data_IF_231712076926
#
_entry.id   IF_231712076926
#
_cell.length_a   1.000
_cell.length_b   1.000
_cell.length_c   1.000
_cell.angle_alpha   90.00
_cell.angle_beta   90.00
_cell.angle_gamma   90.00
#
_symmetry.space_group_name_H-M   'P 1'
#
loop_
_entity.id
_entity.type
_entity.pdbx_description
1 polymer ?
#
# COMPACT_ATOMS: atom_id res chain seq x y z
N UNK A 1 18.84 -35.40 12.36
CA UNK A 1 19.82 -35.67 11.02
C UNK A 1 19.33 -35.39 9.99
N UNK A 2 18.33 -34.04 9.36
CA UNK A 2 17.81 -34.52 8.26
C UNK A 2 18.21 -33.72 6.99
N UNK A 3 18.64 -33.62 6.04
CA UNK A 3 19.57 -33.22 5.17
C UNK A 3 18.57 -31.80 4.53
N UNK A 4 19.38 -30.62 4.49
CA UNK A 4 18.37 -29.63 3.86
C UNK A 4 18.81 -29.84 2.20
N UNK A 5 17.88 -29.96 1.18
CA UNK A 5 18.30 -29.87 -0.36
C UNK A 5 18.03 -28.15 -0.57
N UNK A 6 19.17 -27.94 -1.41
CA UNK A 6 19.23 -26.44 -2.21
C UNK A 6 18.18 -26.19 -2.55
N UNK A 7 17.72 -24.82 -2.59
CA UNK A 7 16.36 -23.92 -3.11
C UNK A 7 17.47 -23.63 -4.39
N UNK A 8 18.75 -23.67 -4.95
CA UNK A 8 19.26 -22.74 -5.97
C UNK A 8 18.76 -23.37 -7.52
N UNK A 9 18.04 -25.19 -7.44
CA UNK A 9 17.22 -25.31 -9.05
C UNK A 9 16.40 -24.55 -9.57
N UNK A 10 15.59 -23.65 -8.76
CA UNK A 10 14.10 -23.45 -9.17
C UNK A 10 13.81 -22.60 -9.57
N UNK A 11 14.69 -20.97 -9.85
CA UNK A 11 14.96 -19.92 -9.99
C UNK A 11 15.60 -19.92 -11.64
N UNK A 12 17.35 -21.03 -11.83
CA UNK A 12 17.43 -21.16 -12.66
C UNK A 12 16.05 -21.98 -13.81
N UNK A 13 15.48 -22.89 -13.39
CA UNK A 13 14.27 -23.22 -14.20
C UNK A 13 13.21 -22.50 -14.41
N UNK A 14 13.06 -21.56 -13.49
CA UNK A 14 11.49 -20.53 -13.90
C UNK A 14 12.32 -19.88 -15.54
N UNK A 15 13.78 -19.21 -15.02
CA UNK A 15 14.53 -18.16 -16.43
C UNK A 15 14.12 -19.45 -17.24
N UNK A 16 15.14 -19.74 -17.25
CA UNK A 16 15.25 -20.82 -18.62
C UNK A 16 13.80 -21.62 -19.39
N UNK A 17 12.88 -22.12 -18.56
CA UNK A 17 11.54 -21.89 -18.84
C UNK A 17 10.45 -20.59 -19.81
N UNK A 18 10.89 -19.53 -19.02
CA UNK A 18 10.63 -18.38 -19.33
C UNK A 18 11.37 -17.98 -20.75
N UNK A 19 12.41 -18.40 -21.00
CA UNK A 19 13.13 -18.01 -22.35
C UNK A 19 12.91 -19.21 -23.17
N UNK A 20 12.66 -19.93 -22.81
CA UNK A 20 12.52 -21.31 -23.86
C UNK A 20 10.92 -21.21 -24.20
N UNK A 21 9.66 -20.62 -23.41
CA UNK A 21 8.60 -19.99 -23.78
C UNK A 21 8.59 -18.61 -24.99
N UNK A 22 9.37 -18.46 -24.55
CA UNK A 22 10.18 -16.72 -25.63
C UNK A 22 10.38 -17.51 -26.74
N UNK A 23 11.03 -18.01 -26.60
CA UNK A 23 12.11 -18.92 -28.17
C UNK A 23 10.63 -19.53 -28.73
N UNK A 24 10.10 -20.51 -28.07
CA UNK A 24 8.98 -21.02 -28.49
C UNK A 24 8.05 -19.88 -29.37
N UNK A 25 7.52 -18.97 -28.48
CA UNK A 25 6.73 -18.01 -29.11
C UNK A 25 7.44 -17.21 -30.37
N UNK A 26 8.56 -17.10 -30.88
CA UNK A 26 9.29 -16.34 -31.45
C UNK A 26 9.12 -17.44 -32.80
N UNK A 27 9.56 -19.11 -32.64
CA UNK A 27 9.13 -19.96 -33.74
C UNK A 27 7.96 -20.14 -33.74
N UNK A 28 6.87 -19.96 -33.70
CA UNK A 28 5.02 -20.25 -33.49
C UNK A 28 4.76 -19.03 -34.63
N UNK A 29 5.41 -18.07 -34.62
CA UNK A 29 4.44 -17.10 -34.96
C UNK A 29 5.18 -16.86 -36.83
N UNK A 30 4.38 -16.78 -37.53
CA UNK A 30 5.26 -16.44 -39.20
C UNK A 30 6.36 -15.41 -39.23
N UNK A 31 7.13 -15.53 -40.05
CA UNK A 31 8.00 -14.38 -40.88
C UNK A 31 8.91 -14.11 -39.89
N UNK A 32 10.22 -14.45 -39.82
CA UNK A 32 11.20 -13.30 -39.44
C UNK A 32 11.20 -11.73 -39.90
N UNK A 33 10.64 -11.42 -40.43
CA UNK A 33 10.34 -9.97 -41.24
C UNK A 33 9.29 -9.25 -40.55
N UNK A 34 8.14 -9.93 -40.21
CA UNK A 34 7.01 -9.76 -39.43
C UNK A 34 7.05 -9.18 -38.04
N UNK A 35 7.96 -10.05 -37.48
CA UNK A 35 8.00 -9.69 -36.21
C UNK A 35 9.28 -8.42 -35.77
N UNK A 36 10.20 -8.01 -37.07
CA UNK A 36 10.85 -7.49 -37.03
C UNK A 36 9.87 -5.90 -37.28
N UNK A 37 9.06 -6.15 -38.73
CA UNK A 37 8.43 -5.15 -38.55
C UNK A 37 7.70 -4.60 -37.88
N UNK A 38 6.79 -5.07 -36.62
CA UNK A 38 6.23 -4.86 -35.58
C UNK A 38 6.94 -4.36 -34.43
N UNK A 39 7.62 -5.23 -34.67
CA UNK A 39 8.88 -4.24 -33.30
C UNK A 39 9.89 -3.13 -33.89
N UNK A 40 9.55 -2.56 -35.22
CA UNK A 40 9.85 -1.27 -35.50
C UNK A 40 9.35 -0.28 -35.64
N UNK A 41 7.53 -0.61 -35.69
CA UNK A 41 6.89 0.59 -36.04
C UNK A 41 6.34 0.87 -34.58
N UNK A 42 6.42 2.01 -34.18
CA UNK A 42 6.23 2.90 -32.57
C UNK A 42 4.53 3.18 -32.72
N UNK A 43 3.61 2.25 -33.52
CA UNK A 43 2.38 2.56 -33.42
C UNK A 43 2.08 1.48 -32.65
N UNK A 44 2.45 0.14 -32.00
CA UNK A 44 2.49 -0.58 -31.24
C UNK A 44 3.18 -0.87 -29.33
N UNK A 45 2.33 -1.23 -28.95
CA UNK A 45 2.59 -1.24 -27.22
C UNK A 45 3.99 -2.36 -27.00
N UNK A 46 4.72 -2.93 -28.14
CA UNK A 46 5.46 -3.82 -28.28
C UNK A 46 7.00 -3.61 -28.06
N UNK A 47 7.49 -3.87 -26.58
CA UNK A 47 8.54 -3.39 -26.35
C UNK A 47 8.80 -1.30 -26.62
N UNK A 48 8.50 -0.85 -25.38
CA UNK A 48 8.53 0.18 -25.25
C UNK A 48 9.38 0.87 -25.31
N UNK A 49 10.59 1.89 -25.46
CA UNK A 49 11.86 2.87 -24.86
C UNK A 49 11.67 2.62 -23.73
N UNK A 50 12.90 2.55 -22.56
CA UNK A 50 13.12 2.36 -21.95
C UNK A 50 13.77 3.25 -21.42
N UNK A 51 13.54 4.67 -20.56
CA UNK A 51 15.00 5.47 -20.51
C UNK A 51 15.24 5.13 -18.64
N UNK A 52 15.91 6.29 -18.31
CA UNK A 52 16.51 6.86 -16.56
C UNK A 52 14.72 6.69 -15.77
N UNK A 53 13.64 7.27 -15.47
CA UNK A 53 12.70 7.48 -15.34
C UNK A 53 11.84 5.78 -15.31
N UNK A 54 11.85 4.78 -16.25
CA UNK A 54 11.97 3.77 -16.21
C UNK A 54 12.37 2.88 -15.27
N UNK A 55 14.34 3.22 -15.10
CA UNK A 55 14.82 2.50 -14.11
C UNK A 55 14.52 2.58 -13.22
N UNK A 56 14.52 4.10 -12.54
CA UNK A 56 14.27 4.20 -10.77
C UNK A 56 13.02 3.63 -10.69
N UNK A 57 11.90 3.41 -11.17
CA UNK A 57 10.17 2.89 -11.00
C UNK A 57 10.46 1.40 -10.45
N UNK A 58 11.35 0.61 -11.78
CA UNK A 58 11.31 -0.80 -11.79
C UNK A 58 12.67 -1.00 -10.57
N UNK A 59 13.24 -0.17 -10.09
CA UNK A 59 14.10 -0.76 -8.87
C UNK A 59 13.09 -0.09 -7.24
N UNK A 60 12.14 0.97 -7.55
CA UNK A 60 10.98 0.78 -6.51
C UNK A 60 9.90 -0.34 -6.19
N UNK A 61 9.55 -0.35 -7.42
CA UNK A 61 8.96 -2.30 -7.92
C UNK A 61 9.76 -3.13 -7.27
N UNK A 62 11.14 -3.53 -7.75
CA UNK A 62 11.71 -4.52 -7.13
C UNK A 62 11.47 -3.86 -5.48
N UNK A 63 11.71 -2.75 -5.37
CA UNK A 63 12.15 -2.77 -3.39
C UNK A 63 10.69 -3.23 -2.84
N UNK A 64 9.29 -2.63 -3.37
CA UNK A 64 8.13 -3.51 -3.04
C UNK A 64 8.10 -5.07 -3.39
N UNK A 65 8.06 -5.27 -4.01
CA UNK A 65 8.31 -7.11 -4.11
C UNK A 65 9.23 -7.92 -3.26
N UNK A 66 10.32 -6.82 -3.14
CA UNK A 66 11.33 -7.89 -1.82
C UNK A 66 10.78 -7.03 -0.40
N UNK A 67 10.24 -6.23 0.17
CA UNK A 67 9.96 -6.08 1.47
C UNK A 67 8.89 -6.76 1.56
N UNK A 68 7.99 -6.52 0.59
CA UNK A 68 6.26 -7.70 0.53
C UNK A 68 6.55 -9.36 1.36
N UNK A 69 7.79 -9.56 -0.02
CA UNK A 69 8.38 -10.95 0.42
C UNK A 69 8.52 -11.64 1.82
N UNK A 70 9.52 -9.87 2.31
CA UNK A 70 10.20 -10.60 3.55
C UNK A 70 9.44 -10.32 4.64
N UNK A 71 8.05 -9.43 4.29
CA UNK A 71 7.34 -9.85 5.42
C UNK A 71 6.32 -10.82 5.50
N UNK A 72 5.81 -11.13 4.39
CA UNK A 72 5.21 -12.88 4.56
C UNK A 72 6.16 -14.19 4.51
N UNK A 73 7.43 -14.18 4.69
CA UNK A 73 8.39 -14.87 4.44
C UNK A 73 8.95 -15.00 6.13
N UNK A 74 9.21 -13.94 6.65
CA UNK A 74 9.21 -13.75 7.93
C UNK A 74 8.51 -14.15 8.83
N UNK A 75 7.14 -13.46 8.62
CA UNK A 75 6.23 -13.93 8.91
C UNK A 75 5.84 -15.32 9.51
N UNK A 76 5.51 -16.65 8.06
CA UNK A 76 5.42 -17.72 7.91
C UNK A 76 6.64 -17.97 9.11
N UNK A 77 7.91 -18.08 8.75
CA UNK A 77 8.93 -18.88 9.38
C UNK A 77 8.77 -18.69 10.96
N UNK A 78 8.39 -17.24 11.56
CA UNK A 78 8.59 -16.84 12.82
C UNK A 78 6.96 -17.65 12.97
N UNK A 79 6.08 -18.12 12.72
CA UNK A 79 4.52 -18.97 12.92
C UNK A 79 4.41 -19.72 13.95
N UNK A 80 5.84 -20.77 14.32
CA UNK A 80 5.64 -21.48 15.48
C UNK A 80 6.07 -20.87 16.47
N UNK A 81 7.14 -19.58 16.57
CA UNK A 81 8.04 -19.80 17.58
C UNK A 81 9.09 -18.64 17.09
N UNK A 82 9.37 -17.82 17.44
CA UNK A 82 10.46 -16.91 18.04
C UNK A 82 11.32 -16.36 19.19
N UNK A 83 12.40 -15.78 18.88
CA UNK A 83 13.02 -15.56 20.08
C UNK A 83 12.56 -15.00 21.20
N UNK A 84 11.56 -14.05 20.81
CA UNK A 84 10.53 -13.26 21.73
C UNK A 84 9.45 -14.20 22.79
N UNK A 85 9.06 -14.81 21.61
CA UNK A 85 7.76 -15.61 21.95
C UNK A 85 7.98 -17.32 21.26
N UNK A 86 8.26 -18.15 22.06
CA UNK A 86 9.17 -19.84 21.89
C UNK A 86 7.34 -20.26 21.68
N UNK A 87 6.73 -20.36 22.03
CA UNK A 87 5.53 -21.07 22.54
C UNK A 87 4.28 -20.67 21.49
N UNK A 88 4.76 -19.39 20.42
CA UNK A 88 3.79 -18.97 19.48
C UNK A 88 2.47 -20.13 18.92
N UNK A 89 3.55 -21.55 18.88
CA UNK A 89 2.59 -22.54 18.20
C UNK A 89 1.29 -22.70 18.93
N UNK A 90 1.53 -22.65 20.31
CA UNK A 90 0.24 -22.76 21.25
C UNK A 90 -1.22 -22.03 20.80
N UNK A 91 -1.13 -20.32 20.62
CA UNK A 91 -2.10 -19.29 20.32
C UNK A 91 -2.54 -19.58 19.39
N UNK A 92 -2.03 -20.29 17.83
CA UNK A 92 -2.57 -19.95 16.83
C UNK A 92 -2.40 -19.16 16.26
N UNK A 93 -2.80 -18.67 15.07
CA UNK A 93 -2.89 -17.93 13.54
C UNK A 93 -2.88 -16.64 13.93
N UNK A 94 -4.03 -16.65 13.86
CA UNK A 94 -4.57 -14.90 14.95
C UNK A 94 -4.85 -14.83 16.21
N UNK A 95 -3.79 -13.86 17.31
CA UNK A 95 -4.27 -13.46 18.53
C UNK A 95 -3.84 -12.13 18.61
N UNK A 96 -4.34 -11.55 19.41
CA UNK A 96 -3.72 -10.07 19.62
C UNK A 96 -2.12 -9.35 20.38
N UNK A 97 -2.09 -10.14 21.25
CA UNK A 97 -0.53 -10.21 21.83
C UNK A 97 -0.29 -11.17 22.79
N UNK A 98 0.90 -11.19 23.41
CA UNK A 98 1.17 -12.29 24.42
C UNK A 98 1.55 -10.53 25.68
N UNK A 99 0.21 -9.79 26.02
CA UNK A 99 0.38 -8.74 26.64
C UNK A 99 1.64 -7.42 26.80
N UNK A 100 1.80 -6.59 27.94
CA UNK A 100 2.87 -5.54 27.76
C UNK A 100 3.95 -6.13 28.24
N UNK A 101 4.26 -7.05 28.70
CA UNK A 101 5.80 -7.60 29.03
C UNK A 101 7.20 -7.69 28.11
N UNK A 102 8.31 -8.06 28.49
CA UNK A 102 9.21 -8.36 28.15
C UNK A 102 9.73 -7.01 26.39
N UNK A 103 8.70 -5.98 26.63
CA UNK A 103 8.91 -4.64 25.53
C UNK A 103 7.82 -4.57 24.72
N UNK A 104 6.80 -5.39 25.27
CA UNK A 104 5.57 -5.06 24.25
C UNK A 104 5.10 -6.31 23.37
N UNK A 105 4.57 -7.20 23.26
CA UNK A 105 4.12 -8.08 22.05
C UNK A 105 3.40 -7.84 20.75
N UNK A 106 3.38 -6.63 20.94
CA UNK A 106 2.19 -5.88 20.18
C UNK A 106 2.92 -6.36 17.80
N UNK A 107 1.73 -6.73 17.84
CA UNK A 107 1.18 -7.32 16.61
C UNK A 107 2.02 -8.06 15.63
N UNK A 108 2.65 -9.15 17.10
CA UNK A 108 3.25 -10.53 16.57
C UNK A 108 2.88 -11.94 16.03
N UNK A 109 1.83 -11.76 15.74
CA UNK A 109 1.03 -12.96 15.39
C UNK A 109 1.38 -13.23 13.53
N UNK A 110 1.11 -14.18 12.93
CA UNK A 110 1.49 -14.54 11.96
C UNK A 110 0.24 -13.67 10.91
N UNK A 111 -0.92 -13.49 11.81
CA UNK A 111 -2.01 -12.90 10.66
C UNK A 111 -1.60 -11.24 10.64
N UNK A 112 -0.77 -10.54 11.79
CA UNK A 112 -0.63 -9.50 11.84
C UNK A 112 0.63 -9.17 10.90
N UNK A 113 1.94 -10.08 10.78
CA UNK A 113 2.24 -10.18 9.04
C UNK A 113 2.03 -10.39 7.82
N UNK A 114 1.11 -10.82 7.65
CA UNK A 114 0.10 -11.01 6.75
C UNK A 114 -0.94 -9.31 6.41
N UNK A 115 -1.76 -9.36 7.27
CA UNK A 115 -1.86 -7.50 7.36
C UNK A 115 -0.56 -7.01 7.12
N UNK A 116 0.04 -6.63 7.67
CA UNK A 116 1.23 -5.90 7.35
C UNK A 116 1.40 -5.52 5.56
N UNK A 117 1.68 -7.04 5.33
CA UNK A 117 2.34 -7.58 3.93
C UNK A 117 0.79 -6.94 2.88
N UNK A 118 -0.20 -7.12 3.59
CA UNK A 118 -1.40 -6.36 2.49
C UNK A 118 -1.34 -5.17 1.90
N UNK A 119 -0.62 -3.92 3.17
CA UNK A 119 -0.29 -2.73 2.52
C UNK A 119 1.05 -2.43 1.99
N UNK A 120 1.78 -3.08 1.85
CA UNK A 120 3.40 -3.05 0.85
C UNK A 120 2.67 -3.61 -0.07
N UNK A 121 2.14 -4.66 -0.50
CA UNK A 121 1.45 -5.30 -1.67
C UNK A 121 0.47 -4.42 -2.52
N UNK A 122 -0.55 -3.29 -1.69
CA UNK A 122 -1.14 -2.51 -1.96
C UNK A 122 -0.41 -1.26 -2.62
N UNK A 123 0.59 -1.19 -1.97
CA UNK A 123 1.80 0.18 -2.16
C UNK A 123 2.19 -0.35 -3.89
N UNK A 124 3.22 -1.46 -3.71
CA UNK A 124 3.79 -2.23 -4.83
C UNK A 124 2.54 -1.94 -6.18
N UNK A 125 2.22 -2.97 -5.87
CA UNK A 125 0.33 -2.38 -6.69
C UNK A 125 0.01 -1.55 -7.41
N UNK A 126 0.16 0.07 -6.83
CA UNK A 126 -0.35 1.31 -6.85
C UNK A 126 0.89 2.06 -7.59
N UNK A 127 2.27 1.44 -7.55
CA UNK A 127 3.66 1.85 -7.88
C UNK A 127 3.01 1.57 -9.72
N UNK A 128 3.48 -0.03 -9.57
CA UNK A 128 2.88 -0.49 -11.21
C UNK A 128 2.00 0.42 -11.87
N UNK A 129 0.81 -0.04 -11.05
CA UNK A 129 -0.41 1.13 -12.07
C UNK A 129 0.03 2.26 -12.67
N UNK A 130 0.20 2.98 -11.55
CA UNK A 130 0.56 4.63 -12.07
C UNK A 130 2.01 4.60 -13.03
N UNK A 131 2.72 3.85 -13.23
CA UNK A 131 3.63 3.84 -13.97
C UNK A 131 3.25 3.15 -15.29
N UNK A 132 2.70 2.15 -15.32
CA UNK A 132 2.17 1.54 -16.50
C UNK A 132 0.76 2.64 -17.19
N UNK A 133 0.05 3.39 -16.12
CA UNK A 133 -0.81 4.60 -16.61
C UNK A 133 0.07 5.93 -16.96
N UNK A 134 0.76 6.05 -16.28
CA UNK A 134 1.41 7.23 -17.06
C UNK A 134 2.16 6.67 -18.61
N UNK A 135 2.73 6.36 -18.45
CA UNK A 135 3.42 5.44 -19.53
C UNK A 135 2.72 5.43 -20.99
N UNK A 136 1.54 4.87 -20.75
CA UNK A 136 0.54 4.66 -21.74
C UNK A 136 -0.55 6.35 -22.06
N UNK A 137 -0.47 6.96 -21.07
CA UNK A 137 -1.25 8.26 -21.34
C UNK A 137 0.19 9.01 -22.32
N UNK A 138 1.41 9.22 -21.94
CA UNK A 138 2.10 10.13 -22.81
C UNK A 138 2.63 9.44 -24.05
N UNK A 139 2.36 8.19 -24.34
CA UNK A 139 2.59 7.61 -25.80
C UNK A 139 1.11 7.88 -26.01
N UNK A 140 -0.02 7.50 -26.10
CA UNK A 140 -1.29 8.21 -26.47
C UNK A 140 -1.45 9.63 -26.94
N UNK A 141 -0.99 10.36 -26.04
CA UNK A 141 -0.59 11.56 -26.31
C UNK A 141 0.17 12.33 -27.30
N UNK A 142 1.57 11.42 -27.94
CA UNK A 142 2.66 11.59 -28.67
C UNK A 142 3.05 12.60 -27.89
N UNK A 143 3.18 12.64 -26.89
CA UNK A 143 4.19 14.01 -25.88
C UNK A 143 4.93 12.33 -24.91
N UNK A 144 5.95 11.43 -25.76
CA UNK A 144 6.82 10.90 -24.64
C UNK A 144 7.91 11.21 -24.25
N UNK A 145 8.26 12.66 -24.33
CA UNK A 145 9.54 13.61 -23.60
C UNK A 145 8.83 13.86 -22.28
N UNK A 146 7.88 14.13 -21.87
CA UNK A 146 6.90 14.55 -20.88
C UNK A 146 7.22 13.30 -19.33
N UNK A 147 6.72 12.45 -20.21
CA UNK A 147 7.43 10.92 -19.36
C UNK A 147 9.05 11.07 -19.19
N UNK A 148 9.52 10.64 -20.41
CA UNK A 148 11.07 10.74 -19.44
C UNK A 148 11.84 11.91 -18.85
N UNK A 149 11.10 13.06 -19.25
CA UNK A 149 12.14 14.24 -18.05
C UNK A 149 11.52 14.13 -16.88
N UNK A 150 10.42 14.15 -16.39
CA UNK A 150 9.20 14.35 -15.69
C UNK A 150 9.48 13.43 -14.48
N UNK A 151 9.48 12.16 -14.81
CA UNK A 151 9.35 11.03 -14.66
C UNK A 151 10.30 10.67 -13.28
N UNK A 152 11.52 11.26 -13.27
CA UNK A 152 13.03 11.39 -12.39
C UNK A 152 12.87 11.79 -10.95
N UNK A 153 11.94 12.48 -10.93
CA UNK A 153 11.83 13.07 -9.36
C UNK A 153 10.59 13.17 -9.12
N UNK A 154 10.03 12.97 -7.75
CA UNK A 154 8.86 12.96 -7.23
C UNK A 154 8.24 14.00 -7.65
N UNK A 155 8.38 15.10 -7.57
CA UNK A 155 7.61 15.90 -8.30
C UNK A 155 6.73 16.38 -9.30
N UNK A 156 7.47 15.37 -10.58
CA UNK A 156 6.85 15.19 -11.52
C UNK A 156 5.20 14.06 -11.13
N UNK A 157 5.84 13.29 -10.58
CA UNK A 157 4.79 12.40 -10.72
C UNK A 157 3.53 13.24 -9.91
N UNK A 158 3.56 13.76 -9.10
CA UNK A 158 2.51 15.14 -7.94
C UNK A 158 2.18 15.92 -9.05
N UNK A 159 2.91 16.78 -10.28
CA UNK A 159 2.27 17.85 -10.93
C UNK A 159 1.71 17.48 -12.62
N UNK A 160 2.79 16.74 -13.29
CA UNK A 160 2.33 16.02 -14.26
C UNK A 160 1.85 15.07 -14.87
N UNK A 161 1.33 14.11 -13.47
CA UNK A 161 0.39 12.78 -13.71
C UNK A 161 -0.73 13.24 -12.74
N UNK A 162 -0.65 13.08 -11.16
CA UNK A 162 -1.85 12.94 -10.63
C UNK A 162 -2.69 14.58 -10.52
N UNK A 163 -1.80 15.53 -10.75
CA UNK A 163 -2.22 17.36 -10.52
C UNK A 163 -3.32 17.02 -11.91
N UNK A 164 -2.23 17.26 -13.34
CA UNK A 164 -3.12 17.11 -14.68
C UNK A 164 -4.28 16.77 -14.51
N UNK A 165 -4.06 15.15 -14.70
CA UNK A 165 -4.73 13.86 -15.42
C UNK A 165 -5.56 14.40 -14.12
N UNK A 166 -6.03 14.52 -12.98
CA UNK A 166 -7.28 14.91 -12.11
C UNK A 166 -7.79 15.86 -12.58
N UNK A 167 -7.76 16.99 -12.98
CA UNK A 167 -8.56 18.25 -13.58
C UNK A 167 -9.98 17.94 -14.56
N UNK A 168 -9.92 17.19 -15.25
CA UNK A 168 -11.17 16.54 -15.61
C UNK A 168 -12.43 15.88 -14.68
N UNK A 169 -11.53 14.92 -14.00
CA UNK A 169 -12.52 14.21 -13.04
C UNK A 169 -12.74 15.07 -12.04
N UNK A 170 -12.28 16.04 -11.62
CA UNK A 170 -12.52 16.96 -9.97
C UNK A 170 -13.68 18.25 -10.96
N UNK A 171 -13.80 18.29 -12.13
CA UNK A 171 -14.65 18.78 -12.66
C UNK A 171 -15.61 18.47 -13.54
N UNK A 172 -16.01 16.79 -12.80
CA UNK A 172 -17.27 15.74 -13.53
C UNK A 172 -18.36 16.93 -13.18
N UNK A 173 -18.82 17.50 -12.38
CA UNK A 173 -19.47 18.00 -11.63
C UNK A 173 -19.13 19.95 -10.82
N UNK A 174 -19.69 20.99 -11.36
CA UNK A 174 -19.36 22.66 -11.09
C UNK A 174 -20.56 23.18 -10.78
N UNK A 175 -20.42 24.40 -10.33
CA UNK A 175 -21.77 25.03 -10.16
C UNK A 175 -22.73 25.57 -11.08
N UNK A 176 -21.34 25.08 -12.44
CA UNK A 176 -22.00 25.84 -13.57
C UNK A 176 -22.60 24.54 -14.87
N UNK A 177 -22.90 23.31 -14.12
CA UNK A 177 -23.63 22.25 -14.88
C UNK A 177 -22.70 20.87 -14.83
N UNK A 178 -23.08 19.89 -14.75
CA UNK A 178 -22.58 18.38 -14.65
C UNK A 178 -22.47 17.49 -15.99
N UNK A 179 -21.44 16.84 -15.87
CA UNK A 179 -21.31 15.93 -17.16
C UNK A 179 -21.51 14.36 -16.76
N UNK A 180 -20.68 13.71 -17.83
CA UNK A 180 -21.14 12.34 -17.80
C UNK A 180 -19.61 11.30 -16.62
N UNK A 181 -18.50 12.21 -16.08
CA UNK A 181 -17.78 11.81 -15.08
C UNK A 181 -18.26 12.00 -13.55
N UNK A 182 -19.55 13.25 -13.72
CA UNK A 182 -20.07 13.52 -12.44
C UNK A 182 -20.05 11.67 -11.19
N UNK A 183 -20.43 10.82 -11.74
CA UNK A 183 -20.47 9.60 -11.16
C UNK A 183 -18.58 9.41 -10.73
N UNK A 184 -17.62 9.41 -11.48
CA UNK A 184 -16.65 9.00 -11.45
C UNK A 184 -16.07 9.91 -10.00
N UNK A 185 -16.19 11.49 -10.10
CA UNK A 185 -16.00 12.29 -9.06
C UNK A 185 -16.67 12.26 -7.80
N UNK A 186 -17.92 11.89 -7.57
CA UNK A 186 -18.34 11.45 -6.30
C UNK A 186 -17.54 10.12 -5.95
N UNK A 187 -17.72 9.16 -6.49
CA UNK A 187 -16.73 7.94 -6.06
C UNK A 187 -15.74 8.38 -5.21
N UNK A 188 -14.85 9.04 -6.40
CA UNK A 188 -13.45 9.84 -5.91
C UNK A 188 -13.85 10.13 -4.28
N UNK A 189 -14.79 10.84 -4.31
CA UNK A 189 -14.96 11.80 -2.79
C UNK A 189 -15.27 10.82 -1.34
N UNK A 190 -15.85 9.65 -2.49
CA UNK A 190 -16.46 8.73 -0.86
C UNK A 190 -15.19 7.78 -1.11
N UNK A 191 -14.53 7.82 -1.85
CA UNK A 191 -12.78 6.72 -1.69
C UNK A 191 -12.12 7.82 -0.54
N UNK A 192 -12.35 9.07 -0.61
CA UNK A 192 -11.75 10.11 0.19
C UNK A 192 -12.43 10.13 1.65
N UNK A 193 -13.15 10.67 1.95
CA UNK A 193 -14.78 10.67 3.13
C UNK A 193 -14.30 9.53 4.03
N UNK A 194 -13.05 8.67 4.03
CA UNK A 194 -12.73 7.63 5.22
C UNK A 194 -12.26 8.32 6.71
N UNK A 195 -11.61 9.26 6.48
CA UNK A 195 -11.31 10.12 7.68
C UNK A 195 -12.69 10.78 8.40
N UNK A 196 -13.88 11.17 8.08
CA UNK A 196 -14.86 11.78 8.73
C UNK A 196 -15.48 10.97 9.06
N UNK A 197 -15.84 9.33 8.37
CA UNK A 197 -16.46 8.79 8.74
C UNK A 197 -15.83 7.76 10.19
N UNK A 198 -14.17 7.86 9.90
CA UNK A 198 -13.35 7.45 11.38
C UNK A 198 -13.74 8.30 12.30
N UNK A 199 -13.93 9.76 12.15
CA UNK A 199 -14.34 10.84 13.04
C UNK A 199 -15.91 10.34 13.79
N UNK A 200 -16.71 10.10 12.83
CA UNK A 200 -17.67 9.92 13.67
C UNK A 200 -18.05 8.23 14.26
N UNK A 201 -17.38 7.35 14.21
CA UNK A 201 -16.85 6.20 14.63
C UNK A 201 -16.38 6.50 16.39
N UNK A 202 -15.33 7.41 16.08
CA UNK A 202 -14.59 7.89 17.28
C UNK A 202 -15.54 8.55 18.59
N UNK A 203 -16.49 9.18 18.28
CA UNK A 203 -17.18 10.35 19.12
C UNK A 203 -18.22 9.00 19.53
N UNK A 204 -18.99 8.25 18.24
CA UNK A 204 -19.71 7.12 18.66
C UNK A 204 -19.22 6.00 20.06
N UNK A 205 -17.90 5.80 19.96
CA UNK A 205 -17.48 4.99 21.15
C UNK A 205 -16.68 5.61 21.95
N UNK A 206 -16.13 7.18 21.89
CA UNK A 206 -15.85 7.80 22.92
C UNK A 206 -15.89 7.66 24.44
N UNK A 207 -17.28 7.37 25.08
CA UNK A 207 -17.35 7.20 26.34
C UNK A 207 -17.31 5.94 27.06
N UNK A 208 -17.76 4.76 26.24
CA UNK A 208 -17.12 3.44 26.46
C UNK A 208 -15.50 3.28 26.17
N UNK A 209 -14.75 3.61 25.69
CA UNK A 209 -13.27 3.97 25.82
C UNK A 209 -12.28 4.27 26.92
N UNK A 210 -13.65 5.49 27.40
CA UNK A 210 -13.25 6.36 28.26
C UNK A 210 -13.35 5.90 29.46
N UNK A 211 -14.45 5.32 29.88
CA UNK A 211 -14.75 4.30 30.78
C UNK A 211 -13.94 3.14 30.93
N UNK A 212 -13.93 2.10 30.16
CA UNK A 212 -12.84 0.85 30.69
C UNK A 212 -11.35 1.30 30.63
N UNK A 213 -10.79 2.97 30.00
CA UNK A 213 -9.72 3.15 30.68
C UNK A 213 -9.47 3.53 32.01
N UNK A 214 -10.27 4.11 32.25
CA UNK A 214 -10.55 4.62 33.97
C UNK A 214 -10.72 3.54 34.83
N UNK A 215 -11.57 2.07 34.58
CA UNK A 215 -11.78 0.74 35.59
C UNK A 215 -9.81 0.24 34.92
N UNK A 216 -9.25 0.30 34.24
CA UNK A 216 -7.96 -0.15 34.08
C UNK A 216 -7.07 -0.34 35.43
N UNK A 217 -7.22 1.67 34.89
CA UNK A 217 -6.56 1.97 36.14
C UNK A 217 -6.64 2.00 37.56
N UNK A 218 -7.89 1.19 38.07
CA UNK A 218 -8.29 1.32 39.15
C UNK A 218 -8.22 -0.25 39.70
N UNK A 219 -7.96 -1.36 38.91
CA UNK A 219 -8.01 -2.59 38.87
C UNK A 219 -6.61 -2.74 39.33
N UNK A 220 -6.23 -4.01 40.20
CA UNK A 220 -5.05 -4.44 40.75
C UNK A 220 -4.77 -5.64 39.81
N UNK A 221 -5.66 -6.78 40.10
CA UNK A 221 -5.67 -8.09 39.91
C UNK A 221 -5.23 -8.16 38.43
N UNK A 222 -4.38 -8.92 38.02
CA UNK A 222 -4.25 -8.85 36.86
C UNK A 222 -5.70 -9.88 35.65
N UNK A 223 -5.89 -10.82 36.77
CA UNK A 223 -7.14 -11.68 35.89
C UNK A 223 -8.36 -10.47 35.57
N UNK A 224 -8.87 -9.42 36.39
CA UNK A 224 -9.77 -8.85 36.11
C UNK A 224 -9.30 -7.51 35.14
N UNK A 225 -8.02 -7.08 35.04
CA UNK A 225 -7.39 -6.47 33.67
C UNK A 225 -7.62 -6.92 32.80
N UNK A 226 -7.39 -8.07 32.27
CA UNK A 226 -7.74 -9.13 31.10
C UNK A 226 -9.20 -8.87 30.30
N UNK A 227 -10.28 -8.94 31.45
CA UNK A 227 -11.98 -8.80 30.79
C UNK A 227 -11.82 -7.00 30.47
N UNK A 228 -11.22 -6.42 30.92
CA UNK A 228 -11.63 -4.99 30.52
C UNK A 228 -10.97 -4.79 29.34
N UNK A 229 -9.21 -5.45 29.41
CA UNK A 229 -9.22 -5.42 27.76
C UNK A 229 -9.79 -5.97 26.86
N UNK A 230 -10.70 -6.86 26.97
CA UNK A 230 -11.36 -7.31 26.39
C UNK A 230 -12.66 -6.52 25.56
N UNK A 231 -13.21 -5.93 27.29
CA UNK A 231 -13.98 -4.58 26.34
C UNK A 231 -13.42 -3.78 25.96
N UNK A 232 -12.32 -3.32 26.03
CA UNK A 232 -11.20 -1.89 25.55
C UNK A 232 -11.48 -2.51 23.86
N UNK A 233 -11.29 -3.66 23.60
CA UNK A 233 -10.89 -4.40 22.45
C UNK A 233 -11.68 -4.65 21.35
N UNK A 234 -13.30 -4.44 22.41
CA UNK A 234 -14.54 -4.98 21.33
C UNK A 234 -14.72 -4.26 20.40
N UNK A 235 -14.70 -2.81 20.43
CA UNK A 235 -14.76 -1.98 19.27
C UNK A 235 -14.19 -1.89 18.19
N UNK A 236 -14.98 -1.37 16.87
CA UNK A 236 -14.19 -1.72 15.94
C UNK A 236 -12.94 -0.64 15.87
N UNK A 237 -11.65 -1.14 15.27
CA UNK A 237 -10.54 -0.54 15.19
C UNK A 237 -10.04 0.67 14.50
N UNK A 238 -10.88 1.38 13.86
CA UNK A 238 -11.27 2.57 13.06
C UNK A 238 -11.95 3.68 14.29
N UNK A 239 -12.37 2.91 15.71
CA UNK A 239 -12.59 4.24 16.65
C UNK A 239 -12.01 4.56 17.15
N UNK A 240 -10.53 4.27 17.61
CA UNK A 240 -9.45 4.35 17.97
C UNK A 240 -8.89 6.04 17.72
N UNK A 241 -9.10 6.77 19.38
CA UNK A 241 -9.09 7.85 18.44
C UNK A 241 -7.27 8.36 18.00
N UNK A 242 -6.24 7.33 18.22
CA UNK A 242 -5.17 7.40 18.00
C UNK A 242 -5.08 7.20 16.43
N UNK A 243 -6.04 6.57 15.61
CA UNK A 243 -5.94 6.46 13.86
C UNK A 243 -6.68 7.54 13.51
N UNK A 244 -6.96 9.11 14.06
CA UNK A 244 -7.51 9.99 13.69
C UNK A 244 -6.40 10.40 13.27
N UNK A 245 -6.15 10.98 12.04
CA UNK A 245 -5.48 12.08 11.22
C UNK A 245 -5.49 13.66 11.58
N UNK A 246 -5.04 14.06 12.12
CA UNK A 246 -5.20 16.02 12.02
C UNK A 246 -4.94 16.40 10.83
N UNK A 247 -5.63 17.65 10.37
CA UNK A 247 -5.08 18.23 9.14
C UNK A 247 -4.99 19.16 9.85
N UNK A 248 -4.54 19.92 8.64
CA UNK A 248 -4.04 21.35 9.05
C UNK A 248 -5.45 22.44 8.81
N UNK A 249 -5.95 22.95 9.50
CA UNK A 249 -7.48 23.84 8.99
C UNK A 249 -6.87 24.59 8.10
N UNK A 250 -6.12 25.46 7.59
CA UNK A 250 -5.59 26.50 6.48
C UNK A 250 -5.58 25.29 5.16
N UNK A 251 -4.56 24.64 5.54
CA UNK A 251 -4.01 23.84 4.52
C UNK A 251 -4.22 22.25 4.18
N UNK A 252 -5.10 22.14 4.76
CA UNK A 252 -5.37 20.22 5.05
C UNK A 252 -4.14 18.94 4.94
N UNK A 253 -3.09 19.70 5.54
CA UNK A 253 -1.84 19.45 5.69
C UNK A 253 -2.02 17.92 6.62
N UNK A 254 -1.66 16.66 6.43
CA UNK A 254 -2.05 15.40 7.07
C UNK A 254 -0.81 15.21 8.78
N UNK A 255 0.05 16.47 8.87
CA UNK A 255 0.82 16.03 9.91
C UNK A 255 1.92 17.43 9.99
N UNK A 256 2.83 17.42 11.09
CA UNK A 256 3.10 18.48 12.17
C UNK A 256 2.07 20.03 12.28
N UNK A 257 0.85 19.26 12.58
CA UNK A 257 -0.44 20.42 13.54
C UNK A 257 0.33 20.75 14.72
N UNK A 258 0.42 21.92 15.18
CA UNK A 258 0.20 22.09 16.44
C UNK A 258 -1.17 22.04 16.72
N UNK A 259 -0.75 21.27 18.18
CA UNK A 259 -2.79 20.66 18.84
C UNK A 259 -3.69 21.88 19.01
N UNK A 260 -2.89 23.25 19.34
CA UNK A 260 -3.58 24.53 19.65
C UNK A 260 -4.09 25.08 18.88
N UNK A 261 -3.57 25.46 17.56
CA UNK A 261 -3.96 26.31 16.84
C UNK A 261 -4.70 25.37 15.89
N UNK A 262 -4.18 23.89 15.25
CA UNK A 262 -5.03 23.51 14.09
C UNK A 262 -3.92 23.59 13.01
N UNK A 263 -2.85 24.51 13.27
CA UNK A 263 -2.41 24.74 12.00
C UNK A 263 -0.82 23.89 11.65
N UNK A 264 -0.62 23.52 10.55
CA UNK A 264 0.91 23.22 10.30
C UNK A 264 1.77 24.42 10.11
N UNK A 265 2.87 24.27 10.66
CA UNK A 265 4.05 24.95 10.15
C UNK A 265 4.44 25.77 9.19
N UNK A 266 5.34 27.10 9.13
CA UNK A 266 5.03 27.96 8.06
C UNK A 266 4.71 27.86 6.78
N UNK A 267 3.66 28.37 6.26
CA UNK A 267 3.21 28.28 4.75
C UNK A 267 4.63 29.29 4.20
N UNK A 268 5.69 29.01 3.64
CA UNK A 268 6.31 29.29 2.71
C UNK A 268 5.96 29.00 1.07
#
# INVERSE_FOLDING_TARGET
MQRFAPINLSIDYLINLGCRIMIKMIKKGGGKGEFLKSGVHNSNSLFLTIGPGDFLVHHAIALGLHTTTLILVKGALDARGSKLMPDKKDFGYSFPCDGPGRGGTCDISAWDAFYLAVFWMLNTIGWVTFYWHWKHITLWQGNVSQFNESSTYLMGWLRDYLWLNSSQLINGYNPFGMNSLSVWAWMFLFGHLREKKRQKLEQKYHLIRRSSKEEISKVRSLSDKWEIYGKLQSPPRNSAPTRLHRRCFSTGRPRANYRDFGLSGPIY
#
